data_IF_915957432979
#
_entry.id   IF_915957432979
#
_cell.length_a   1.000
_cell.length_b   1.000
_cell.length_c   1.000
_cell.angle_alpha   90.00
_cell.angle_beta   90.00
_cell.angle_gamma   90.00
#
_symmetry.space_group_name_H-M   'P 1'
#
loop_
_entity.id
_entity.type
_entity.pdbx_description
1 polymer ?
#
# COMPACT_ATOMS: atom_id res chain seq x y z
N UNK A 1 6.65 -0.50 -14.90
CA UNK A 1 6.49 0.83 -14.01
C UNK A 1 5.12 1.52 -14.00
N UNK A 2 4.85 1.56 -13.25
CA UNK A 2 3.36 2.30 -12.92
C UNK A 2 2.92 2.68 -11.62
N UNK A 3 2.97 4.16 -11.33
CA UNK A 3 3.08 5.19 -12.10
C UNK A 3 4.20 5.43 -12.64
N UNK A 4 4.61 5.79 -14.12
CA UNK A 4 6.09 5.98 -14.08
C UNK A 4 6.93 6.99 -12.89
N UNK A 5 8.08 6.42 -12.44
CA UNK A 5 8.30 7.83 -11.33
C UNK A 5 9.27 8.83 -11.82
N UNK A 6 9.69 9.92 -11.14
CA UNK A 6 10.07 11.35 -12.17
C UNK A 6 11.59 10.94 -12.62
N UNK A 7 12.18 10.17 -11.84
CA UNK A 7 13.21 9.45 -12.58
C UNK A 7 13.92 8.41 -12.22
N UNK A 8 14.74 8.29 -13.01
CA UNK A 8 14.88 6.48 -13.65
C UNK A 8 15.69 6.22 -14.32
N UNK A 9 17.33 5.63 -13.52
CA UNK A 9 18.49 5.62 -14.23
C UNK A 9 18.19 3.55 -14.11
N UNK A 10 18.24 3.20 -15.55
CA UNK A 10 18.79 1.84 -15.31
C UNK A 10 19.95 1.08 -15.94
N UNK A 11 20.92 0.07 -15.41
CA UNK A 11 21.96 -0.33 -15.92
C UNK A 11 21.36 -1.68 -16.22
N UNK A 12 22.00 -2.11 -17.78
CA UNK A 12 22.08 -3.72 -18.24
C UNK A 12 22.73 -4.69 -17.25
N UNK A 13 23.10 -4.09 -16.22
CA UNK A 13 23.24 -5.35 -14.87
C UNK A 13 22.11 -5.68 -14.47
N UNK A 14 21.89 -6.65 -14.13
CA UNK A 14 21.03 -8.01 -13.53
C UNK A 14 21.50 -8.74 -12.34
N UNK A 15 20.51 -8.84 -11.30
CA UNK A 15 20.84 -8.82 -10.03
C UNK A 15 19.37 -10.57 -10.04
N UNK A 16 19.85 -11.62 -9.51
CA UNK A 16 19.40 -12.89 -9.22
C UNK A 16 19.04 -12.53 -7.80
N UNK A 17 17.81 -12.29 -7.29
CA UNK A 17 16.91 -12.48 -6.04
C UNK A 17 16.42 -14.08 -5.44
N UNK A 18 17.02 -14.60 -4.93
CA UNK A 18 16.09 -16.36 -4.14
C UNK A 18 15.26 -15.92 -3.13
N UNK A 19 14.13 -16.29 -3.16
CA UNK A 19 13.61 -16.49 -2.28
C UNK A 19 13.68 -16.50 -1.17
N UNK A 20 14.18 -17.87 -0.71
CA UNK A 20 14.94 -18.45 0.84
C UNK A 20 15.54 -17.71 1.60
N UNK A 21 16.57 -16.94 0.66
CA UNK A 21 17.69 -15.89 1.08
C UNK A 21 17.13 -14.15 0.89
N UNK A 22 16.35 -13.52 0.63
CA UNK A 22 16.42 -12.42 -0.09
C UNK A 22 15.09 -11.81 0.76
N UNK A 23 15.33 -10.61 2.11
CA UNK A 23 14.86 -10.43 3.06
C UNK A 23 14.65 -8.70 2.63
N UNK A 24 13.24 -8.00 3.48
CA UNK A 24 13.29 -6.71 3.26
C UNK A 24 13.36 -6.45 4.87
N UNK A 25 14.26 -5.67 5.22
CA UNK A 25 14.67 -5.25 6.43
C UNK A 25 14.94 -3.63 6.95
N UNK A 26 14.49 -3.05 7.91
CA UNK A 26 14.86 -1.58 8.88
C UNK A 26 16.81 -2.01 8.47
N UNK A 27 17.02 -0.80 7.39
CA UNK A 27 18.33 -0.19 7.68
C UNK A 27 19.00 0.67 8.73
N UNK A 28 20.51 0.41 8.62
CA UNK A 28 20.95 0.71 10.20
C UNK A 28 20.91 2.41 9.98
N UNK A 29 20.43 2.99 10.78
CA UNK A 29 19.93 4.32 11.27
C UNK A 29 18.98 4.82 10.51
N UNK A 30 18.08 3.89 10.61
CA UNK A 30 16.59 4.03 10.23
C UNK A 30 15.63 4.80 11.90
N UNK A 31 14.90 5.67 11.60
CA UNK A 31 14.26 6.46 12.94
C UNK A 31 13.14 5.37 12.98
N UNK A 32 12.71 4.42 12.24
CA UNK A 32 11.60 3.48 12.15
C UNK A 32 12.49 1.87 12.16
N UNK A 33 11.98 1.35 13.19
CA UNK A 33 12.62 -0.23 13.67
C UNK A 33 11.81 -1.22 13.40
N UNK A 34 11.87 -2.29 14.09
CA UNK A 34 11.03 -3.43 14.68
C UNK A 34 9.59 -2.76 15.00
N UNK A 35 9.48 -2.09 15.81
CA UNK A 35 7.89 -1.74 16.55
C UNK A 35 7.19 -0.51 15.64
N UNK A 36 7.68 -0.49 14.55
CA UNK A 36 6.83 0.30 13.66
C UNK A 36 6.35 -1.02 12.85
N UNK A 37 4.86 -1.29 12.66
CA UNK A 37 3.90 -2.21 12.37
C UNK A 37 3.69 -2.18 11.51
N UNK A 38 3.42 -0.58 11.22
CA UNK A 38 3.13 -0.05 9.62
C UNK A 38 4.09 -0.91 8.72
N UNK A 39 5.45 -0.69 8.94
CA UNK A 39 6.29 -1.02 8.02
C UNK A 39 6.46 -2.84 7.86
N UNK A 40 6.50 -3.11 9.08
CA UNK A 40 6.64 -4.95 9.00
C UNK A 40 5.59 -5.50 8.31
N UNK A 41 4.56 -5.32 8.35
CA UNK A 41 3.08 -5.34 7.56
C UNK A 41 3.64 -4.76 6.53
N UNK A 42 4.02 -4.23 5.61
CA UNK A 42 3.92 -3.44 4.62
C UNK A 42 5.69 -4.83 3.85
N UNK A 43 6.25 -5.14 4.55
CA UNK A 43 7.51 -6.42 4.28
C UNK A 43 7.02 -7.53 3.83
N UNK A 44 5.95 -8.02 5.23
CA UNK A 44 5.79 -8.82 4.80
C UNK A 44 4.47 -9.03 3.68
N UNK A 45 3.77 -7.89 3.49
CA UNK A 45 3.12 -7.93 2.42
C UNK A 45 3.82 -7.72 0.66
N UNK A 46 4.87 -7.13 0.74
CA UNK A 46 5.35 -6.75 -0.74
C UNK A 46 6.29 -8.49 -0.34
N UNK A 47 6.76 -8.67 0.22
CA UNK A 47 7.06 -10.41 0.10
C UNK A 47 6.26 -11.26 -0.59
N UNK A 48 5.10 -11.32 0.27
CA UNK A 48 3.93 -11.80 -0.62
C UNK A 48 3.75 -12.01 -2.07
N UNK A 49 3.90 -10.42 -2.21
CA UNK A 49 3.54 -9.98 -3.67
C UNK A 49 4.42 -10.33 -4.47
N UNK A 50 5.78 -10.07 -3.85
CA UNK A 50 6.77 -10.81 -5.31
C UNK A 50 6.68 -12.59 -5.29
N UNK A 51 7.22 -12.94 -4.13
CA UNK A 51 6.98 -14.64 -4.19
C UNK A 51 5.72 -15.80 -3.88
N UNK A 52 5.04 -14.78 -3.18
CA UNK A 52 4.11 -15.82 -2.80
C UNK A 52 3.47 -16.70 -4.08
N UNK A 53 3.07 -16.37 -5.49
CA UNK A 53 2.81 -17.02 -6.59
C UNK A 53 3.76 -18.52 -6.73
N UNK A 54 5.35 -18.38 -6.39
CA UNK A 54 6.38 -19.49 -6.62
C UNK A 54 6.04 -20.30 -5.75
N UNK A 55 5.05 -20.33 -4.50
CA UNK A 55 4.98 -21.38 -3.58
C UNK A 55 4.81 -22.94 -4.24
N UNK A 56 4.11 -22.51 -5.81
CA UNK A 56 4.03 -23.81 -6.74
C UNK A 56 4.87 -24.33 -7.53
N UNK A 57 6.19 -23.92 -7.49
CA UNK A 57 7.19 -24.50 -8.38
C UNK A 57 7.95 -25.54 -7.77
N UNK A 58 7.52 -26.44 -7.15
CA UNK A 58 9.24 -27.03 -6.80
C UNK A 58 9.58 -27.43 -7.70
N UNK A 59 10.63 -26.92 -8.12
CA UNK A 59 11.94 -27.09 -9.15
C UNK A 59 13.17 -26.80 -8.10
N UNK A 60 13.64 -28.35 -8.26
CA UNK A 60 15.20 -28.68 -8.16
C UNK A 60 16.06 -27.53 -8.65
N UNK A 61 16.72 -26.47 -8.07
CA UNK A 61 17.19 -25.24 -8.65
C UNK A 61 18.52 -26.02 -8.30
N UNK A 62 19.31 -26.15 -9.13
CA UNK A 62 20.83 -26.59 -9.43
C UNK A 62 21.71 -25.34 -9.01
N UNK A 63 22.60 -25.45 -7.68
CA UNK A 63 23.15 -24.20 -6.98
C UNK A 63 23.84 -23.49 -8.29
N UNK A 64 24.01 -22.53 -8.80
CA UNK A 64 24.94 -22.14 -9.90
C UNK A 64 25.79 -21.08 -8.98
N UNK A 65 27.13 -21.64 -8.63
CA UNK A 65 27.86 -20.79 -7.99
C UNK A 65 28.30 -19.47 -8.49
N UNK A 66 28.90 -18.04 -8.76
CA UNK A 66 28.26 -17.40 -9.16
C UNK A 66 27.96 -16.40 -10.26
N UNK A 67 27.44 -15.86 -10.04
CA UNK A 67 27.42 -14.08 -9.14
C UNK A 67 26.37 -13.17 -9.55
N UNK A 68 26.19 -12.43 -8.59
CA UNK A 68 25.29 -11.02 -8.59
C UNK A 68 23.94 -11.62 -8.38
N UNK A 69 23.83 -11.94 -6.78
CA UNK A 69 22.79 -12.24 -6.09
C UNK A 69 22.39 -10.72 -5.05
N UNK A 70 21.35 -10.39 -4.87
CA UNK A 70 20.65 -9.56 -4.40
C UNK A 70 19.66 -10.42 -3.15
N UNK A 71 20.42 -10.00 -1.78
CA UNK A 71 20.10 -10.64 -0.41
C UNK A 71 19.23 -9.38 0.35
N UNK A 72 19.39 -8.34 0.40
CA UNK A 72 18.58 -7.79 1.36
C UNK A 72 18.30 -6.46 0.21
N UNK A 73 17.02 -6.12 1.17
CA UNK A 73 16.45 -4.74 0.40
C UNK A 73 16.46 -4.11 1.90
N UNK A 74 17.52 -2.97 2.25
CA UNK A 74 17.22 -2.44 3.57
C UNK A 74 16.38 -1.02 3.04
N UNK A 75 15.16 -1.11 4.33
CA UNK A 75 14.56 0.69 4.33
C UNK A 75 14.80 1.49 5.31
N UNK A 76 15.24 2.77 5.01
CA UNK A 76 15.27 3.50 6.05
C UNK A 76 14.86 4.85 5.50
N UNK A 77 14.37 5.01 6.79
CA UNK A 77 13.20 6.36 7.05
C UNK A 77 14.73 7.73 7.50
N UNK A 78 14.67 8.70 7.12
CA UNK A 78 15.80 9.38 7.57
C UNK A 78 15.13 10.34 8.37
N UNK A 79 13.67 11.28 8.64
CA UNK A 79 13.52 11.87 9.23
C UNK A 79 13.46 11.34 10.55
N UNK A 80 13.63 12.21 11.57
CA UNK A 80 13.65 11.91 12.88
C UNK A 80 12.25 11.67 13.62
N UNK A 81 11.26 12.17 13.14
CA UNK A 81 9.79 11.61 13.05
C UNK A 81 9.47 11.00 12.30
N UNK A 82 9.30 9.32 12.38
CA UNK A 82 8.92 8.52 10.92
C UNK A 82 7.49 8.41 10.50
N UNK A 83 6.47 8.95 11.87
CA UNK A 83 4.79 9.25 11.41
C UNK A 83 4.51 7.53 11.32
N UNK A 84 5.25 6.85 11.74
CA UNK A 84 4.59 5.67 11.87
C UNK A 84 3.40 4.85 12.46
N UNK A 85 3.30 5.89 13.93
CA UNK A 85 1.92 5.41 14.57
C UNK A 85 0.80 6.77 13.79
N UNK A 86 1.04 7.44 12.92
CA UNK A 86 0.30 8.79 12.81
C UNK A 86 -0.58 8.09 11.40
N UNK A 87 -1.71 8.90 11.03
CA UNK A 87 -2.68 9.14 9.92
C UNK A 87 -1.86 9.68 8.93
N UNK A 88 -2.45 9.55 7.69
CA UNK A 88 -1.69 10.06 6.71
C UNK A 88 -1.99 11.97 6.36
N UNK A 89 -1.61 12.64 5.97
CA UNK A 89 -1.96 14.36 6.14
C UNK A 89 -2.19 14.45 4.56
N UNK A 90 -2.94 15.62 4.23
CA UNK A 90 -2.36 16.35 3.01
C UNK A 90 -0.81 16.77 2.95
N UNK A 91 -0.24 16.98 3.83
CA UNK A 91 1.44 17.61 3.52
C UNK A 91 1.98 16.17 3.93
N UNK A 92 1.69 14.88 4.11
CA UNK A 92 2.66 14.07 4.09
C UNK A 92 3.41 13.67 2.92
N UNK A 93 4.94 13.48 3.82
CA UNK A 93 5.49 13.82 2.60
C UNK A 93 5.89 11.86 2.02
N UNK A 94 5.99 11.77 0.81
CA UNK A 94 5.77 10.46 -0.41
C UNK A 94 7.03 10.39 -0.89
N UNK A 95 7.89 11.63 -0.99
CA UNK A 95 9.33 11.40 -1.90
C UNK A 95 9.90 10.22 -1.22
N UNK A 96 10.73 9.53 -2.03
CA UNK A 96 11.61 8.07 -2.33
C UNK A 96 12.33 7.95 -2.84
N UNK A 97 14.14 7.90 -2.43
CA UNK A 97 14.72 6.97 -3.31
C UNK A 97 15.26 5.91 -3.18
N UNK A 98 15.08 4.83 -4.22
CA UNK A 98 15.75 3.74 -4.07
C UNK A 98 16.85 3.31 -5.32
N UNK A 99 17.95 2.80 -4.87
CA UNK A 99 18.71 2.19 -5.31
C UNK A 99 18.95 1.03 -5.36
N UNK A 100 18.91 0.24 -6.70
CA UNK A 100 18.90 -1.07 -6.75
C UNK A 100 20.40 -2.09 -7.14
N UNK A 101 20.98 -2.44 -5.90
CA UNK A 101 22.79 -3.11 -5.87
C UNK A 101 22.66 -3.77 -4.85
N UNK A 102 23.89 -4.86 -6.05
CA UNK A 102 24.24 -5.66 -4.81
C UNK A 102 25.15 -5.91 -3.53
N UNK A 103 25.37 -6.38 -2.82
CA UNK A 103 24.28 -7.57 -2.28
C UNK A 103 23.23 -6.60 -1.44
N UNK A 104 23.67 -5.63 -1.26
CA UNK A 104 22.26 -4.80 -0.48
C UNK A 104 21.48 -3.61 -1.59
N UNK A 105 20.31 -3.85 -1.82
CA UNK A 105 19.87 -2.30 -2.01
C UNK A 105 18.74 -1.77 -1.03
N UNK A 106 19.17 -0.41 -1.39
CA UNK A 106 18.53 1.14 -0.37
C UNK A 106 17.35 1.64 -0.89
N UNK A 107 16.26 1.80 0.24
CA UNK A 107 15.50 2.30 -0.03
C UNK A 107 15.33 3.20 0.87
N UNK A 108 15.30 4.83 0.60
CA UNK A 108 15.17 5.87 1.83
C UNK A 108 14.30 6.38 1.33
N UNK A 109 13.43 7.04 2.50
CA UNK A 109 12.16 7.75 2.71
C UNK A 109 12.54 8.92 3.81
N UNK A 110 12.08 10.32 3.71
CA UNK A 110 12.02 10.72 4.98
C UNK A 110 10.76 10.49 6.27
N UNK A 111 9.56 9.72 5.20
CA UNK A 111 8.48 9.11 6.28
C UNK A 111 8.46 7.80 5.96
N UNK A 112 7.22 6.85 6.43
CA UNK A 112 7.32 5.89 6.37
C UNK A 112 6.21 6.00 5.14
N UNK A 113 5.41 6.88 4.48
CA UNK A 113 4.53 7.16 3.24
C UNK A 113 5.39 6.84 2.16
N UNK A 114 6.45 7.77 1.76
CA UNK A 114 7.69 7.26 0.95
C UNK A 114 7.84 6.12 1.01
N UNK A 115 8.28 5.39 1.74
CA UNK A 115 8.84 4.26 1.82
C UNK A 115 7.55 3.05 1.31
N UNK A 116 6.50 3.51 1.45
CA UNK A 116 5.64 2.74 0.88
C UNK A 116 5.32 2.66 -0.41
N UNK A 117 5.46 3.74 -1.34
CA UNK A 117 5.35 3.97 -2.26
C UNK A 117 6.78 3.44 -3.03
N UNK A 118 8.03 3.04 -2.37
CA UNK A 118 9.12 2.82 -2.80
C UNK A 118 9.31 1.67 -2.85
N UNK A 119 8.36 0.63 -2.12
CA UNK A 119 8.50 -0.64 -1.95
C UNK A 119 7.62 -1.43 -3.36
N UNK A 120 6.67 -0.63 -3.58
CA UNK A 120 5.69 -0.61 -4.53
C UNK A 120 6.08 -0.67 -6.22
N UNK A 121 7.63 0.16 -6.03
CA UNK A 121 8.29 0.38 -6.92
C UNK A 121 9.02 -0.84 -7.11
N UNK A 122 9.58 -0.87 -5.92
CA UNK A 122 11.13 -2.54 -5.99
C UNK A 122 10.50 -3.49 -6.23
N UNK A 123 8.96 -3.86 -6.08
CA UNK A 123 8.03 -5.43 -6.46
C UNK A 123 7.98 -5.01 -8.16
N UNK A 124 7.57 -3.92 -8.91
CA UNK A 124 7.43 -3.89 -9.67
C UNK A 124 8.71 -3.87 -10.88
N UNK A 125 9.72 -3.73 -10.43
CA UNK A 125 11.13 -4.12 -10.81
C UNK A 125 11.29 -5.48 -11.03
N UNK A 126 10.95 -6.12 -10.84
CA UNK A 126 10.87 -7.76 -10.54
C UNK A 126 10.44 -8.33 -11.80
N UNK A 127 11.10 -9.07 -12.10
CA UNK A 127 10.32 -9.96 -13.13
C UNK A 127 11.33 -11.47 -13.42
N UNK A 128 10.24 -12.39 -13.49
CA UNK A 128 11.03 -13.71 -13.77
C UNK A 128 11.75 -13.97 -15.09
N UNK A 129 12.45 -15.01 -15.76
CA UNK A 129 13.20 -15.21 -16.45
C UNK A 129 11.97 -16.63 -17.18
N UNK A 130 12.41 -17.35 -18.28
CA UNK A 130 11.69 -18.59 -18.64
C UNK A 130 11.77 -19.72 -17.82
N UNK A 131 13.11 -19.93 -16.70
CA UNK A 131 13.24 -20.70 -15.83
C UNK A 131 12.53 -20.51 -14.85
N UNK A 132 11.73 -19.60 -14.28
CA UNK A 132 11.33 -19.02 -13.04
C UNK A 132 11.95 -18.51 -11.84
N UNK A 133 13.26 -18.22 -12.67
CA UNK A 133 14.26 -17.73 -11.92
C UNK A 133 13.99 -15.58 -11.30
N UNK A 134 14.06 -14.78 -10.61
CA UNK A 134 13.52 -13.81 -10.31
C UNK A 134 14.80 -13.36 -10.46
N UNK A 135 14.29 -12.33 -11.10
CA UNK A 135 15.75 -11.21 -11.23
C UNK A 135 14.98 -9.67 -11.42
N UNK A 136 16.23 -8.58 -11.04
CA UNK A 136 15.91 -7.25 -11.16
C UNK A 136 17.56 -6.63 -11.72
N UNK A 137 17.51 -5.28 -12.43
CA UNK A 137 18.10 -4.28 -13.10
C UNK A 137 18.85 -3.84 -11.81
N UNK A 138 19.79 -3.81 -12.05
CA UNK A 138 20.63 -2.28 -11.29
C UNK A 138 20.21 -0.88 -11.78
N UNK A 139 19.63 -0.33 -10.72
CA UNK A 139 18.68 0.97 -11.07
C UNK A 139 18.94 1.80 -9.93
N UNK A 140 18.74 3.41 -10.52
CA UNK A 140 18.59 4.84 -9.12
C UNK A 140 17.00 5.29 -9.60
N UNK A 141 16.15 5.39 -8.52
CA UNK A 141 15.37 6.21 -8.71
C UNK A 141 15.09 6.89 -7.56
N UNK A 142 14.62 8.01 -8.29
CA UNK A 142 14.13 9.33 -7.21
C UNK A 142 12.77 9.52 -7.86
N UNK A 143 12.00 9.41 -7.05
CA UNK A 143 10.59 9.85 -7.20
C UNK A 143 10.05 10.78 -5.77
N UNK A 144 8.65 11.17 -6.30
CA UNK A 144 7.68 12.03 -5.52
C UNK A 144 6.17 12.38 -6.25
N UNK A 145 5.37 12.49 -5.66
CA UNK A 145 3.57 12.74 -6.65
C UNK A 145 3.83 14.37 -7.00
N UNK A 146 3.54 14.41 -8.29
CA UNK A 146 3.43 15.84 -8.48
C UNK A 146 2.22 16.71 -7.99
N UNK A 147 1.10 15.66 -7.46
CA UNK A 147 0.06 16.26 -6.80
C UNK A 147 -0.20 15.50 -5.66
N UNK A 148 -0.55 15.59 -3.88
CA UNK A 148 -0.52 15.63 -3.28
C UNK A 148 -1.97 14.65 -2.61
N UNK A 149 -2.75 15.27 -3.45
CA UNK A 149 -4.67 14.65 -3.32
C UNK A 149 -4.82 13.78 -4.56
N UNK A 150 -4.59 12.48 -4.78
CA UNK A 150 -5.11 11.42 -5.44
C UNK A 150 -6.12 10.63 -5.05
N UNK A 151 -7.36 11.19 -5.50
CA UNK A 151 -8.74 10.14 -4.73
C UNK A 151 -9.08 9.32 -5.60
N UNK A 152 -9.69 8.17 -5.03
CA UNK A 152 -11.25 7.21 -6.06
C UNK A 152 -12.30 7.77 -4.80
N UNK A 153 -13.21 8.07 -5.82
CA UNK A 153 -14.72 8.39 -4.99
C UNK A 153 -15.12 6.67 -5.27
N UNK A 154 -15.77 6.23 -3.90
CA UNK A 154 -16.30 5.18 -3.65
C UNK A 154 -18.02 5.56 -3.24
N UNK A 155 -19.30 4.86 -3.72
CA UNK A 155 -20.43 5.59 -3.72
C UNK A 155 -20.58 3.75 -2.94
N UNK A 156 -21.41 3.98 -1.89
CA UNK A 156 -21.83 3.30 -0.93
C UNK A 156 -23.47 2.88 -0.66
N UNK A 157 -23.71 4.07 -1.18
CA UNK A 157 -25.32 4.28 -0.66
C UNK A 157 -26.49 3.59 -1.78
N UNK A 158 -25.86 4.38 -3.04
CA UNK A 158 -26.98 3.57 -4.22
C UNK A 158 -26.66 2.37 -4.38
N UNK A 159 -25.49 1.45 -3.97
CA UNK A 159 -25.31 0.17 -3.81
C UNK A 159 -24.20 -0.19 -2.67
N UNK A 160 -25.12 -1.16 -1.62
CA UNK A 160 -24.11 -1.79 -0.95
C UNK A 160 -22.97 -2.19 -0.89
N UNK A 161 -21.69 -1.19 -0.79
CA UNK A 161 -20.89 -2.73 -0.77
C UNK A 161 -19.78 -3.44 0.00
N UNK A 162 -19.81 -4.68 0.35
CA UNK A 162 -19.06 -5.48 1.35
C UNK A 162 -18.11 -5.23 1.66
N UNK A 163 -17.51 -5.16 2.79
CA UNK A 163 -16.23 -4.93 3.59
C UNK A 163 -14.97 -5.11 2.52
N UNK A 164 -14.72 -6.24 2.75
CA UNK A 164 -13.92 -7.16 1.22
C UNK A 164 -13.71 -6.20 0.41
N UNK A 165 -14.76 -5.78 -0.10
CA UNK A 165 -14.65 -4.96 -1.70
C UNK A 165 -14.01 -3.83 -1.45
N UNK A 166 -14.27 -3.07 -0.32
CA UNK A 166 -14.20 -2.07 -0.35
C UNK A 166 -12.39 -2.11 0.32
N UNK A 167 -11.90 -3.58 0.72
CA UNK A 167 -10.49 -3.73 1.15
C UNK A 167 -9.52 -3.91 0.08
N UNK A 168 -10.45 -4.51 -0.98
CA UNK A 168 -9.54 -4.51 -2.33
C UNK A 168 -9.39 -3.61 -3.24
N UNK A 169 -10.35 -2.85 -2.93
CA UNK A 169 -10.10 -1.70 -3.71
C UNK A 169 -8.82 -0.71 -2.82
N UNK A 170 -8.67 -0.32 -1.95
CA UNK A 170 -7.38 -0.17 -0.97
C UNK A 170 -6.12 -0.73 -0.94
N UNK A 171 -6.29 -2.03 -2.00
CA UNK A 171 -5.02 -2.52 -2.28
C UNK A 171 -4.60 -1.98 -3.57
N UNK A 172 -5.95 -2.27 -4.06
CA UNK A 172 -5.62 -1.60 -5.69
C UNK A 172 -5.44 -0.29 -5.68
N UNK A 173 -5.60 0.49 -4.78
CA UNK A 173 -5.55 2.24 -4.68
C UNK A 173 -3.58 2.08 -4.28
N UNK A 174 -3.48 1.35 -3.30
CA UNK A 174 -1.90 1.35 -2.88
C UNK A 174 -0.53 0.83 -4.47
N UNK A 175 -0.86 -0.14 -5.07
CA UNK A 175 -0.69 -0.44 -6.00
C UNK A 175 -0.28 0.81 -6.98
N UNK A 176 -1.73 1.67 -6.97
CA UNK A 176 -1.80 2.82 -8.33
C UNK A 176 -1.08 3.77 -7.18
N UNK A 177 -0.61 4.02 -6.67
CA UNK A 177 -0.26 5.33 -5.67
C UNK A 177 -0.91 6.32 -5.57
N UNK A 178 -2.89 5.45 -5.26
CA UNK A 178 -3.64 6.29 -4.88
C UNK A 178 -3.42 6.39 -2.87
N UNK A 179 -3.53 7.66 -2.91
CA UNK A 179 -3.69 8.01 -0.59
C UNK A 179 -4.70 8.81 -0.52
N UNK A 180 -6.74 8.80 -1.11
CA UNK A 180 -7.26 9.15 -0.66
C UNK A 180 -8.27 8.43 -0.89
N UNK A 181 -9.17 8.04 -0.26
CA UNK A 181 -10.11 7.16 -0.46
C UNK A 181 -11.47 7.92 0.07
N UNK A 182 -12.47 8.96 -1.12
CA UNK A 182 -13.44 9.47 -0.34
C UNK A 182 -14.31 8.45 -0.60
N UNK A 183 -15.17 8.56 0.45
CA UNK A 183 -16.16 7.32 1.23
C UNK A 183 -17.38 8.30 0.94
N UNK A 184 -17.99 7.88 -0.09
CA UNK A 184 -19.83 8.52 -0.47
C UNK A 184 -20.15 7.50 0.09
N UNK A 185 -20.27 8.13 1.92
CA UNK A 185 -21.17 6.68 2.55
C UNK A 185 -22.91 6.75 2.78
N UNK A 186 -23.53 7.84 2.18
CA UNK A 186 -24.92 7.24 2.75
C UNK A 186 -25.55 8.60 0.85
N UNK A 187 -26.51 8.86 1.13
CA UNK A 187 -27.34 9.18 -0.42
C UNK A 187 -28.88 8.92 -0.09
N UNK A 188 -29.40 9.54 -1.42
CA UNK A 188 -31.06 9.10 -1.38
C UNK A 188 -31.33 7.62 -0.95
N UNK A 189 -30.83 6.76 -1.76
CA UNK A 189 -31.67 5.26 -1.76
C UNK A 189 -31.58 4.34 -0.18
N UNK A 190 -30.09 4.69 0.48
CA UNK A 190 -29.74 4.44 1.80
C UNK A 190 -28.77 4.85 2.64
N UNK A 191 -29.09 4.56 3.67
CA UNK A 191 -28.28 5.10 4.70
C UNK A 191 -27.35 3.93 5.52
N UNK A 192 -26.50 3.49 5.05
CA UNK A 192 -25.76 2.38 5.49
C UNK A 192 -24.67 2.82 6.82
N UNK A 193 -24.66 3.80 7.11
CA UNK A 193 -23.41 4.15 8.00
C UNK A 193 -24.40 4.12 9.58
N UNK A 194 -23.66 3.26 10.66
CA UNK A 194 -24.40 3.12 12.04
C UNK A 194 -23.67 4.39 12.88
N UNK A 195 -24.95 5.39 13.05
CA UNK A 195 -24.63 5.79 13.85
C UNK A 195 -24.77 5.98 15.68
N UNK A 196 -23.87 6.15 16.16
CA UNK A 196 -24.04 5.65 17.53
C UNK A 196 -24.92 7.05 18.28
N UNK A 197 -25.00 8.18 17.86
CA UNK A 197 -25.74 8.93 18.38
C UNK A 197 -27.48 9.24 18.23
N UNK A 198 -27.79 8.96 16.79
CA UNK A 198 -28.73 8.72 16.19
C UNK A 198 -28.95 7.07 15.05
N UNK A 199 -29.39 6.44 16.18
CA UNK A 199 -29.40 4.63 15.82
C UNK A 199 -30.71 4.89 14.69
N UNK A 200 -31.11 5.15 14.49
CA UNK A 200 -32.58 5.15 14.02
C UNK A 200 -32.31 5.53 12.40
N UNK A 201 -31.29 6.40 12.19
CA UNK A 201 -30.92 6.91 10.28
C UNK A 201 -30.66 5.61 9.76
N UNK A 202 -29.78 4.28 10.34
CA UNK A 202 -29.65 3.11 9.90
C UNK A 202 -30.79 2.48 9.80
N UNK A 203 -31.01 1.99 11.30
CA UNK A 203 -32.35 1.39 11.01
C UNK A 203 -33.07 1.59 10.46
N UNK A 204 -33.57 2.09 9.89
CA UNK A 204 -34.69 3.01 9.23
C UNK A 204 -34.20 3.11 7.45
N UNK A 205 -33.09 3.57 7.54
CA UNK A 205 -32.61 3.80 6.46
C UNK A 205 -31.43 3.01 5.45
N UNK A 206 -30.98 2.37 5.89
CA UNK A 206 -30.30 1.30 5.15
C UNK A 206 -30.88 -0.10 4.97
N UNK A 207 -30.60 -0.79 3.30
CA UNK A 207 -31.23 -1.44 2.72
C UNK A 207 -32.03 -2.74 3.36
N UNK A 208 -31.35 -3.39 4.38
CA UNK A 208 -31.69 -4.16 5.28
C UNK A 208 -30.60 -4.27 6.62
N UNK A 209 -30.81 -5.27 7.35
CA UNK A 209 -29.67 -4.92 8.49
C UNK A 209 -28.60 -5.82 8.36
N UNK A 210 -28.89 -6.36 7.20
CA UNK A 210 -27.26 -6.93 7.17
C UNK A 210 -26.22 -5.77 5.82
N UNK A 211 -26.79 -4.67 5.09
CA UNK A 211 -26.35 -3.97 4.26
C UNK A 211 -25.66 -2.55 5.57
N UNK A 212 -25.35 -3.07 6.05
CA UNK A 212 -24.75 -1.74 7.41
C UNK A 212 -23.19 -1.73 7.64
N UNK A 213 -22.46 -0.84 8.07
CA UNK A 213 -20.81 -0.81 8.35
C UNK A 213 -21.63 -0.03 10.01
N UNK A 214 -20.98 -1.22 10.36
CA UNK A 214 -20.73 -0.88 11.96
C UNK A 214 -19.74 0.09 12.58
N UNK A 215 -19.35 0.56 14.09
CA UNK A 215 -18.27 1.04 13.99
C UNK A 215 -17.09 0.31 13.42
N UNK A 216 -17.44 -0.78 13.97
CA UNK A 216 -15.81 -1.77 13.77
C UNK A 216 -15.68 -1.76 12.27
N UNK A 217 -16.42 -1.76 11.45
CA UNK A 217 -16.22 -1.63 10.01
C UNK A 217 -15.74 -0.64 9.70
N UNK A 218 -16.27 0.62 10.22
CA UNK A 218 -15.51 1.85 9.53
C UNK A 218 -13.97 1.98 10.28
N UNK A 219 -13.85 1.58 11.61
CA UNK A 219 -12.44 1.00 11.85
C UNK A 219 -11.72 0.50 10.89
N UNK A 220 -12.07 -0.24 11.03
CA UNK A 220 -11.40 -1.59 9.98
C UNK A 220 -10.86 -0.72 8.67
N UNK A 221 -11.64 -0.38 8.00
CA UNK A 221 -10.97 0.61 6.68
C UNK A 221 -10.49 1.69 7.05
N UNK A 222 -10.73 2.57 7.96
CA UNK A 222 -9.75 3.57 8.09
C UNK A 222 -7.82 2.90 8.48
N UNK A 223 -8.12 1.57 9.36
CA UNK A 223 -6.64 1.21 9.92
C UNK A 223 -6.10 0.32 8.81
N UNK A 224 -7.05 0.11 7.77
CA UNK A 224 -6.16 -1.39 6.66
C UNK A 224 -5.76 0.23 5.84
N UNK A 225 -6.51 1.40 5.56
CA UNK A 225 -6.11 2.59 4.54
C UNK A 225 -4.89 2.84 5.24
N UNK A 226 -5.12 3.37 6.75
CA UNK A 226 -3.84 3.94 7.30
C UNK A 226 -2.41 2.93 6.65
N UNK A 227 -2.23 1.90 6.71
CA UNK A 227 -1.27 0.47 6.82
C UNK A 227 -0.75 0.54 5.59
N UNK A 228 -1.45 1.70 4.26
CA UNK A 228 -1.20 1.44 3.02
C UNK A 228 -1.04 3.41 2.51
N UNK A 229 -1.06 4.17 3.45
CA UNK A 229 -0.77 5.29 3.55
C UNK A 229 -1.43 6.19 2.67
N UNK A 230 -3.08 5.62 2.31
CA UNK A 230 -4.35 6.00 2.46
C UNK A 230 -5.37 6.85 3.34
N UNK A 231 -5.84 7.65 2.85
CA UNK A 231 -6.73 8.76 3.91
C UNK A 231 -7.90 8.28 3.41
N UNK A 232 -8.70 8.14 4.47
CA UNK A 232 -10.29 8.45 4.20
C UNK A 232 -10.94 9.69 4.89
N UNK A 233 -11.88 10.00 3.61
CA UNK A 233 -12.28 10.99 4.05
C UNK A 233 -13.72 10.74 3.69
N UNK A 234 -14.87 10.81 4.42
CA UNK A 234 -16.15 10.30 4.63
C UNK A 234 -17.27 11.54 3.90
N UNK A 235 -17.52 10.91 3.09
CA UNK A 235 -19.00 12.19 2.54
C UNK A 235 -20.39 12.09 3.07
N UNK A 236 -20.86 12.64 3.95
CA UNK A 236 -21.95 12.83 3.94
C UNK A 236 -23.24 13.98 3.59
N UNK A 237 -23.03 13.75 2.41
CA UNK A 237 -23.82 15.26 1.46
C UNK A 237 -25.26 15.44 2.26
N UNK A 238 -25.42 17.46 2.09
CA UNK A 238 -26.06 18.09 2.41
C UNK A 238 -26.71 18.58 1.39
N UNK A 239 -27.50 20.16 1.47
CA UNK A 239 -28.63 19.30 1.86
C UNK A 239 -29.73 18.25 0.80
N UNK A 240 -29.28 18.26 -0.55
CA UNK A 240 -29.80 17.41 -1.47
C UNK A 240 -29.18 16.11 -1.34
N UNK A 241 -29.53 14.58 -1.81
CA UNK A 241 -28.99 13.70 -1.57
C UNK A 241 -29.59 13.09 -0.24
N UNK A 242 -30.45 13.44 0.06
CA UNK A 242 -30.65 13.15 1.51
C UNK A 242 -31.91 12.59 1.84
N UNK A 243 -32.52 11.76 0.87
CA UNK A 243 -34.26 11.27 1.10
C UNK A 243 -34.09 9.83 1.75
N UNK A 244 -33.14 8.94 2.63
CA UNK A 244 -32.72 7.84 3.28
C UNK A 244 -31.99 8.50 4.78
N UNK A 245 -32.39 9.71 5.03
CA UNK A 245 -31.94 10.31 6.37
C UNK A 245 -33.34 10.52 7.43
#
# INVERSE_FOLDING_TARGET
LWPLPQSLRVSPKRFRLVPDQFQIVHGPGSSAGPDCSLLQDAFRRYYEYIFGYSKWQNQDEKKSLCENELSLLQVIITSKDSECDKFPSITSDEAYHLQVSKPTSVLKADKVWGAIRGLETFSQLLYEDDCGSYFVNESVISDFPRFAYRGILLDTSRHFLPLKVILTNLDAMAFNKFNVLHWHIVDDPSFPYESTTFPELNAQGAYTPNHVYTPTDVHNVIEYARLRGIRVIPEFDTPGHTQSW
#
